data_IF_007202180803
#
_entry.id   IF_007202180803
#
_cell.length_a   1.000
_cell.length_b   1.000
_cell.length_c   1.000
_cell.angle_alpha   90.00
_cell.angle_beta   90.00
_cell.angle_gamma   90.00
#
_symmetry.space_group_name_H-M   'P 1'
#
loop_
_entity.id
_entity.type
_entity.pdbx_description
1 polymer ?
#
# COMPACT_ATOMS: atom_id res chain seq x y z
N UNK A 1 -71.82 66.66 -6.14
CA UNK A 1 -70.48 67.71 -6.25
C UNK A 1 -69.26 66.58 -5.76
N UNK A 2 -67.91 66.42 -6.19
CA UNK A 2 -66.90 66.20 -6.21
C UNK A 2 -66.46 66.35 -4.46
N UNK A 3 -65.38 65.35 -4.17
CA UNK A 3 -64.73 65.55 -3.78
C UNK A 3 -64.00 64.69 -3.49
N UNK A 4 -62.27 64.02 -4.15
CA UNK A 4 -61.83 62.87 -3.94
C UNK A 4 -60.69 63.25 -3.31
N UNK A 5 -60.47 62.37 -2.13
CA UNK A 5 -59.39 62.76 -1.53
C UNK A 5 -58.23 61.33 -1.58
N UNK A 6 -56.88 61.86 -2.31
CA UNK A 6 -56.08 60.65 -2.59
C UNK A 6 -55.26 61.59 -2.50
N UNK A 7 -54.61 60.61 -0.78
CA UNK A 7 -53.26 60.93 -0.73
C UNK A 7 -52.80 59.56 0.30
N UNK A 8 -51.90 59.83 -0.87
CA UNK A 8 -50.36 58.65 -0.53
C UNK A 8 -50.97 57.42 -0.72
N UNK A 9 -50.66 57.20 -1.50
CA UNK A 9 -50.16 55.77 -2.35
C UNK A 9 -48.27 55.47 -2.37
N UNK A 10 -47.59 55.55 -1.66
CA UNK A 10 -46.18 55.36 -1.45
C UNK A 10 -45.81 54.00 -2.25
N UNK A 11 -45.30 54.67 -3.28
CA UNK A 11 -45.02 53.47 -4.57
C UNK A 11 -43.64 53.40 -4.03
N UNK A 12 -42.97 52.41 -3.08
CA UNK A 12 -41.83 51.52 -2.80
C UNK A 12 -42.09 50.64 -3.55
N UNK A 13 -42.33 50.53 -4.90
CA UNK A 13 -41.64 49.36 -6.22
C UNK A 13 -40.94 49.99 -7.57
N UNK A 14 -40.84 51.35 -7.74
CA UNK A 14 -40.15 51.79 -8.38
C UNK A 14 -38.69 51.48 -8.52
N UNK A 15 -38.35 50.48 -9.21
CA UNK A 15 -36.90 50.19 -9.57
C UNK A 15 -35.67 49.87 -9.44
N UNK A 16 -35.74 48.94 -8.55
CA UNK A 16 -34.77 47.38 -8.07
C UNK A 16 -34.28 46.58 -8.94
N UNK A 17 -35.01 46.31 -9.82
CA UNK A 17 -35.31 45.50 -10.97
C UNK A 17 -34.31 46.19 -12.27
N UNK A 18 -33.84 47.14 -12.97
CA UNK A 18 -32.75 47.61 -13.96
C UNK A 18 -31.65 47.79 -13.66
N UNK A 19 -30.86 48.01 -12.42
CA UNK A 19 -29.63 48.14 -12.23
C UNK A 19 -29.44 46.27 -11.84
N UNK A 20 -29.87 45.54 -11.36
CA UNK A 20 -29.66 43.98 -11.43
C UNK A 20 -29.60 43.49 -12.66
N UNK A 21 -30.47 43.88 -13.58
CA UNK A 21 -30.63 43.07 -14.65
C UNK A 21 -29.20 43.56 -15.87
N UNK A 22 -28.37 44.33 -15.89
CA UNK A 22 -27.08 44.35 -16.30
C UNK A 22 -26.27 44.20 -15.33
N UNK A 23 -25.96 43.51 -13.93
CA UNK A 23 -25.15 42.84 -13.54
C UNK A 23 -25.68 41.44 -13.60
N UNK A 24 -26.15 40.65 -13.96
CA UNK A 24 -26.67 39.50 -14.20
C UNK A 24 -25.54 38.51 -15.07
N UNK A 25 -25.07 39.40 -16.15
CA UNK A 25 -24.05 39.10 -17.23
C UNK A 25 -22.78 38.54 -16.41
N UNK A 26 -22.43 39.55 -15.88
CA UNK A 26 -21.34 39.88 -15.23
C UNK A 26 -21.50 38.61 -13.94
N UNK A 27 -21.82 38.24 -13.82
CA UNK A 27 -22.31 37.69 -12.29
C UNK A 27 -22.45 35.79 -13.19
N UNK A 28 -22.95 35.67 -13.92
CA UNK A 28 -23.23 34.58 -14.82
C UNK A 28 -21.57 33.74 -14.90
N UNK A 29 -20.79 35.12 -15.48
CA UNK A 29 -19.68 34.77 -16.58
C UNK A 29 -18.85 34.39 -15.03
N UNK A 30 -18.26 35.54 -13.64
CA UNK A 30 -17.88 35.43 -12.77
C UNK A 30 -18.08 33.75 -12.23
N UNK A 31 -19.20 32.80 -11.78
CA UNK A 31 -19.90 31.90 -11.48
C UNK A 31 -19.51 30.73 -12.45
N UNK A 32 -18.98 30.50 -13.84
CA UNK A 32 -18.77 29.80 -14.30
C UNK A 32 -17.39 29.67 -14.22
N UNK A 33 -16.47 30.81 -14.18
CA UNK A 33 -14.88 30.95 -14.03
C UNK A 33 -14.96 30.09 -12.49
N UNK A 34 -15.69 30.62 -11.54
CA UNK A 34 -15.30 29.82 -10.24
C UNK A 34 -15.56 28.48 -10.22
N UNK A 35 -16.70 28.09 -10.73
CA UNK A 35 -17.11 26.14 -11.09
C UNK A 35 -15.56 25.69 -11.88
N UNK A 36 -14.96 26.72 -12.91
CA UNK A 36 -14.28 26.05 -13.58
C UNK A 36 -12.85 25.75 -12.73
N UNK A 37 -12.26 26.51 -11.75
CA UNK A 37 -11.56 26.92 -10.33
C UNK A 37 -11.47 25.51 -9.86
N UNK A 38 -12.81 25.45 -9.33
CA UNK A 38 -13.28 24.19 -7.79
C UNK A 38 -13.15 23.34 -8.75
N UNK A 39 -13.51 22.66 -10.09
CA UNK A 39 -13.49 21.48 -10.88
C UNK A 39 -11.71 21.12 -11.31
N UNK A 40 -11.21 22.04 -11.33
CA UNK A 40 -9.79 21.81 -11.34
C UNK A 40 -9.23 21.40 -10.22
N UNK A 41 -9.28 22.67 -9.02
CA UNK A 41 -8.97 21.80 -7.74
C UNK A 41 -9.06 20.71 -7.24
N UNK A 42 -10.58 20.11 -7.59
CA UNK A 42 -11.21 18.88 -7.45
C UNK A 42 -10.66 17.86 -8.31
N UNK A 43 -10.53 17.80 -9.16
CA UNK A 43 -9.34 16.95 -10.09
C UNK A 43 -8.61 16.71 -9.49
N UNK A 44 -7.50 17.79 -9.52
CA UNK A 44 -6.48 17.78 -8.63
C UNK A 44 -6.29 16.75 -7.34
N UNK A 45 -7.05 17.05 -6.75
CA UNK A 45 -6.86 16.66 -5.42
C UNK A 45 -7.60 15.20 -5.17
N UNK A 46 -8.59 14.49 -6.00
CA UNK A 46 -8.79 13.37 -6.75
C UNK A 46 -7.93 12.49 -7.17
N UNK A 47 -6.94 13.06 -7.94
CA UNK A 47 -5.60 12.28 -8.82
C UNK A 47 -4.75 12.10 -7.57
N UNK A 48 -4.34 12.82 -6.97
CA UNK A 48 -3.39 13.04 -5.52
C UNK A 48 -3.72 12.04 -4.41
N UNK A 49 -5.12 12.19 -4.50
CA UNK A 49 -5.92 11.30 -3.53
C UNK A 49 -6.03 9.44 -3.86
N UNK A 50 -6.10 9.72 -5.22
CA UNK A 50 -6.16 8.09 -5.73
C UNK A 50 -4.55 7.64 -5.73
N UNK A 51 -3.37 8.53 -5.88
CA UNK A 51 -2.00 7.71 -5.82
C UNK A 51 -1.64 7.95 -4.30
N UNK A 52 -1.81 8.43 -3.24
CA UNK A 52 -1.79 8.32 -1.71
C UNK A 52 -2.18 6.83 -1.14
N UNK A 53 -3.19 6.98 -1.69
CA UNK A 53 -4.52 5.45 -1.12
C UNK A 53 -3.40 4.16 -2.05
N UNK A 54 -3.03 4.32 -3.50
CA UNK A 54 -2.10 3.03 -3.81
C UNK A 54 -1.16 3.20 -3.03
N UNK A 55 -0.34 4.32 -3.12
CA UNK A 55 1.02 4.24 -2.02
C UNK A 55 0.82 3.39 -0.86
N UNK A 56 -0.64 4.01 -0.13
CA UNK A 56 -1.03 3.44 1.20
C UNK A 56 -1.07 1.63 1.19
N UNK A 57 -1.58 1.34 0.10
CA UNK A 57 -2.32 0.18 0.06
C UNK A 57 -0.64 -0.92 -0.18
N UNK A 58 0.60 -0.51 -1.37
CA UNK A 58 1.53 -1.25 -1.58
C UNK A 58 2.50 -1.12 -0.31
N UNK A 59 2.55 0.07 0.59
CA UNK A 59 3.05 0.09 1.56
C UNK A 59 2.83 -1.26 2.43
N UNK A 60 1.35 -1.07 2.72
CA UNK A 60 0.94 -2.31 3.66
C UNK A 60 0.95 -3.52 3.36
N UNK A 61 1.16 -4.22 2.14
CA UNK A 61 1.52 -5.13 1.49
C UNK A 61 2.89 -5.81 1.86
N UNK A 62 3.66 -4.61 1.26
CA UNK A 62 5.58 -4.41 1.68
C UNK A 62 5.55 -5.23 3.09
N UNK A 63 4.84 -4.58 4.16
CA UNK A 63 5.43 -4.58 5.67
C UNK A 63 4.86 -6.20 6.31
N UNK A 64 3.60 -6.14 5.28
CA UNK A 64 2.86 -7.68 5.68
C UNK A 64 4.12 -8.84 4.91
N UNK A 65 4.89 -8.60 4.09
CA UNK A 65 5.67 -9.59 3.70
C UNK A 65 7.27 -9.47 3.91
N UNK A 66 7.41 -8.17 4.76
CA UNK A 66 8.30 -8.39 5.67
C UNK A 66 8.02 -9.14 7.32
N UNK A 67 6.86 -9.47 7.36
CA UNK A 67 5.99 -10.04 8.51
C UNK A 67 6.68 -11.46 8.67
N UNK A 68 5.85 -11.50 6.96
CA UNK A 68 5.85 -13.18 6.54
C UNK A 68 7.60 -13.73 6.81
N UNK A 69 8.00 -12.64 5.64
CA UNK A 69 9.72 -13.18 5.87
C UNK A 69 10.01 -13.85 7.18
N UNK A 70 10.09 -12.37 8.45
CA UNK A 70 10.60 -13.18 9.86
C UNK A 70 9.56 -14.49 10.34
N UNK A 71 7.88 -14.16 10.08
CA UNK A 71 7.93 -15.96 10.43
C UNK A 71 8.04 -16.74 9.55
N UNK A 72 8.66 -17.35 8.51
CA UNK A 72 9.44 -17.98 7.89
C UNK A 72 10.62 -18.25 8.05
N UNK A 73 11.31 -17.58 8.82
CA UNK A 73 12.46 -17.39 9.49
C UNK A 73 12.23 -18.53 10.82
N UNK A 74 11.76 -17.88 11.01
CA UNK A 74 11.05 -18.90 12.26
C UNK A 74 10.86 -20.18 12.73
N UNK A 75 10.05 -20.42 11.09
CA UNK A 75 9.03 -21.69 11.10
C UNK A 75 10.57 -22.71 9.93
N UNK A 76 11.30 -22.00 9.39
CA UNK A 76 12.17 -22.71 9.08
C UNK A 76 13.44 -23.09 10.35
N UNK A 77 13.56 -22.49 10.97
CA UNK A 77 14.64 -22.87 11.91
C UNK A 77 13.81 -23.85 13.07
N UNK A 78 12.37 -24.06 13.33
CA UNK A 78 11.44 -24.60 13.92
C UNK A 78 11.86 -26.29 13.04
N UNK A 79 11.48 -26.28 11.89
CA UNK A 79 11.49 -27.49 10.92
C UNK A 79 13.05 -27.90 10.87
N UNK A 80 14.61 -26.92 11.09
CA UNK A 80 15.57 -27.51 11.36
C UNK A 80 15.76 -28.23 13.04
N UNK A 81 15.28 -27.22 13.56
CA UNK A 81 15.33 -28.09 15.30
C UNK A 81 14.59 -29.51 15.24
N UNK A 82 13.63 -29.97 14.29
CA UNK A 82 12.86 -30.92 14.29
C UNK A 82 13.29 -32.12 13.68
N UNK A 83 13.53 -32.14 12.48
CA UNK A 83 14.27 -33.02 10.91
C UNK A 83 15.27 -32.80 10.51
N UNK A 84 16.09 -31.86 11.66
CA UNK A 84 17.53 -31.89 11.03
C UNK A 84 17.99 -30.69 10.12
N UNK A 85 19.29 -30.87 9.23
CA UNK A 85 18.94 -30.26 8.18
C UNK A 85 18.05 -30.09 6.88
N UNK A 86 18.11 -28.59 6.10
CA UNK A 86 17.04 -29.00 4.88
C UNK A 86 17.63 -27.61 4.30
N UNK A 87 17.48 -27.85 2.91
CA UNK A 87 18.22 -26.80 1.68
C UNK A 87 17.21 -25.98 1.47
N UNK A 88 15.70 -26.07 1.36
CA UNK A 88 14.90 -25.22 0.77
C UNK A 88 13.73 -25.42 1.46
N UNK A 89 12.68 -24.64 1.53
CA UNK A 89 11.56 -24.95 2.17
C UNK A 89 10.89 -23.36 1.67
N UNK A 90 9.60 -23.97 0.68
CA UNK A 90 8.28 -22.69 0.48
C UNK A 90 7.03 -23.03 0.85
N UNK A 91 6.65 -21.90 1.63
CA UNK A 91 5.94 -21.59 2.50
C UNK A 91 4.47 -20.48 1.66
N UNK A 92 3.40 -21.19 1.53
CA UNK A 92 2.72 -20.41 1.10
C UNK A 92 1.55 -19.68 2.50
N UNK A 93 1.26 -18.52 2.64
CA UNK A 93 0.71 -17.85 3.05
C UNK A 93 -0.99 -17.50 3.10
N UNK A 94 -1.83 -18.19 3.25
CA UNK A 94 -3.23 -18.10 2.77
C UNK A 94 -3.74 -16.80 3.12
N UNK A 95 -4.31 -15.83 2.64
CA UNK A 95 -5.11 -14.78 3.63
C UNK A 95 -6.67 -15.34 4.12
N UNK A 96 -7.14 -14.68 4.76
CA UNK A 96 -8.60 -14.53 5.51
C UNK A 96 -9.59 -15.44 5.21
N UNK A 97 -9.49 -15.18 3.38
CA UNK A 97 -10.53 -16.00 2.41
C UNK A 97 -9.96 -17.63 1.86
N UNK A 98 -8.66 -17.73 2.61
CA UNK A 98 -8.05 -19.47 2.21
C UNK A 98 -7.23 -19.11 1.07
N UNK A 99 -7.14 -18.40 0.26
CA UNK A 99 -6.20 -18.27 -1.35
C UNK A 99 -4.94 -18.07 -0.80
N UNK A 100 -3.93 -18.42 -1.37
CA UNK A 100 -2.09 -17.95 -1.54
C UNK A 100 -2.61 -16.87 -1.65
N UNK A 101 -1.68 -16.20 -0.92
CA UNK A 101 -1.55 -14.69 -1.53
C UNK A 101 -0.53 -14.02 -1.41
N UNK A 102 0.79 -15.04 -0.66
CA UNK A 102 2.17 -14.78 -0.59
C UNK A 102 2.58 -16.05 -0.39
N UNK A 103 4.01 -16.03 -1.70
CA UNK A 103 4.83 -17.19 -1.46
C UNK A 103 6.10 -16.77 -0.88
N UNK A 104 6.66 -17.50 0.13
CA UNK A 104 7.93 -17.20 0.84
C UNK A 104 8.88 -18.26 0.66
N UNK A 105 9.65 -18.40 -0.46
CA UNK A 105 10.91 -19.12 -0.71
C UNK A 105 12.35 -19.05 0.21
N UNK A 106 12.27 -19.67 0.60
CA UNK A 106 13.87 -20.20 1.55
C UNK A 106 14.71 -20.65 1.45
N UNK A 107 16.07 -20.14 1.00
CA UNK A 107 16.96 -21.33 0.63
C UNK A 107 18.23 -21.22 1.75
N UNK A 108 18.54 -22.54 2.59
CA UNK A 108 19.45 -22.61 3.96
C UNK A 108 21.08 -22.86 3.31
N UNK A 109 21.89 -22.58 3.78
CA UNK A 109 22.94 -23.02 3.60
C UNK A 109 23.75 -22.95 4.94
N UNK A 110 24.25 -24.26 4.94
CA UNK A 110 24.95 -24.11 6.53
C UNK A 110 26.48 -24.02 6.80
N UNK A 111 27.55 -23.64 7.33
CA UNK A 111 28.48 -23.14 8.09
C UNK A 111 29.19 -23.99 9.02
N UNK A 112 29.59 -25.11 8.99
CA UNK A 112 29.91 -26.45 9.42
C UNK A 112 31.58 -26.45 9.74
N UNK A 113 32.23 -26.97 10.79
CA UNK A 113 33.59 -27.42 10.38
C UNK A 113 33.93 -28.60 9.51
N UNK A 114 32.71 -29.44 9.37
CA UNK A 114 32.62 -30.32 8.70
C UNK A 114 31.64 -30.87 7.45
N UNK A 115 31.66 -31.89 6.88
CA UNK A 115 30.51 -32.38 5.78
C UNK A 115 28.62 -32.28 6.59
N UNK A 116 28.11 -31.38 6.64
CA UNK A 116 26.60 -31.19 6.77
C UNK A 116 25.75 -32.21 6.32
N UNK A 117 25.81 -33.78 6.91
CA UNK A 117 25.25 -34.81 5.95
C UNK A 117 24.57 -34.40 4.71
N UNK A 118 23.33 -34.10 4.65
CA UNK A 118 22.85 -34.52 3.11
C UNK A 118 22.63 -32.95 2.61
N UNK A 119 23.07 -31.97 3.56
CA UNK A 119 22.96 -30.81 3.41
C UNK A 119 23.94 -29.83 2.86
N UNK A 120 23.47 -28.73 2.21
CA UNK A 120 24.26 -27.96 1.37
C UNK A 120 25.25 -27.30 2.41
N UNK A 121 26.52 -27.46 2.33
CA UNK A 121 27.45 -27.24 2.99
C UNK A 121 27.80 -25.24 2.23
N UNK A 122 28.07 -24.52 2.86
CA UNK A 122 28.59 -23.03 2.23
C UNK A 122 29.97 -22.54 2.00
N UNK A 123 30.57 -23.18 3.13
CA UNK A 123 32.18 -23.12 3.35
C UNK A 123 32.25 -23.31 4.57
N UNK A 124 33.47 -24.31 4.73
CA UNK A 124 33.94 -24.86 5.52
C UNK A 124 34.66 -24.16 6.21
N UNK A 125 34.78 -24.06 7.60
CA UNK A 125 35.57 -23.21 9.03
C UNK A 125 36.21 -24.01 9.57
N UNK A 126 37.24 -23.88 9.77
CA UNK A 126 38.51 -24.32 11.00
C UNK A 126 38.04 -23.67 12.46
N UNK A 127 37.36 -22.43 12.71
CA UNK A 127 37.35 -21.54 13.67
C UNK A 127 35.94 -22.87 14.61
N UNK A 128 36.01 -23.45 15.55
CA UNK A 128 34.93 -24.21 16.64
C UNK A 128 33.79 -22.87 17.10
N UNK A 129 34.13 -21.69 16.89
CA UNK A 129 33.16 -20.92 17.73
C UNK A 129 32.10 -20.28 16.49
N UNK A 130 32.34 -20.73 15.19
CA UNK A 130 31.45 -20.56 14.08
C UNK A 130 30.73 -21.90 13.63
N UNK A 131 30.98 -22.93 14.16
CA UNK A 131 30.36 -24.42 13.76
C UNK A 131 28.86 -23.88 14.39
N UNK A 132 28.25 -24.77 13.37
CA UNK A 132 26.63 -24.49 13.62
C UNK A 132 26.03 -23.32 13.39
N UNK A 133 26.33 -22.51 11.88
CA UNK A 133 25.80 -21.51 11.33
C UNK A 133 24.99 -21.80 10.40
N UNK A 134 23.86 -21.19 10.20
CA UNK A 134 22.98 -21.28 9.02
C UNK A 134 23.07 -19.97 8.58
N UNK A 135 23.33 -19.98 7.02
CA UNK A 135 22.34 -18.82 6.31
C UNK A 135 21.41 -18.82 5.40
N UNK A 136 19.90 -18.01 5.74
CA UNK A 136 19.18 -18.31 5.54
C UNK A 136 18.68 -16.86 4.44
N UNK A 137 18.44 -17.26 3.34
CA UNK A 137 18.04 -16.50 2.09
C UNK A 137 16.44 -16.74 1.87
N UNK A 138 16.01 -15.68 2.00
CA UNK A 138 14.30 -15.59 2.22
C UNK A 138 13.63 -14.54 1.08
N UNK A 139 12.84 -15.13 -0.08
CA UNK A 139 12.00 -14.18 -0.79
C UNK A 139 10.76 -14.74 -0.71
N UNK A 140 10.39 -13.27 -0.26
CA UNK A 140 8.86 -13.48 -0.44
C UNK A 140 8.76 -12.19 -1.51
N UNK A 141 7.19 -13.06 -2.45
CA UNK A 141 6.24 -12.30 -3.41
C UNK A 141 5.08 -12.61 -3.17
N UNK A 142 4.57 -11.15 -3.54
CA UNK A 142 2.82 -11.47 -3.88
C UNK A 142 2.52 -12.17 -4.75
N UNK A 143 1.58 -13.11 -4.87
CA UNK A 143 1.52 -14.00 -6.19
C UNK A 143 0.89 -13.46 -7.18
N UNK A 144 1.37 -13.63 -8.28
CA UNK A 144 0.65 -12.76 -9.56
C UNK A 144 -0.94 -12.54 -9.91
N UNK A 145 -1.05 -14.39 -9.37
CA UNK A 145 -2.47 -15.18 -9.95
C UNK A 145 -3.63 -14.27 -9.07
N UNK A 146 -3.36 -13.80 -7.92
CA UNK A 146 -4.11 -13.07 -7.00
C UNK A 146 -4.70 -11.78 -7.26
N UNK A 147 -4.28 -10.93 -8.58
CA UNK A 147 -4.43 -9.70 -9.12
C UNK A 147 -4.45 -8.75 -8.14
N UNK A 148 -3.98 -8.79 -6.86
CA UNK A 148 -4.44 -8.00 -5.79
C UNK A 148 -3.59 -6.63 -5.99
N UNK A 149 -2.14 -6.17 -6.79
CA UNK A 149 -1.18 -5.24 -7.45
C UNK A 149 -0.89 -5.41 -8.82
N UNK A 150 -0.99 -4.30 -9.32
CA UNK A 150 -0.32 -3.87 -10.76
C UNK A 150 1.13 -4.11 -10.88
N UNK A 151 2.05 -3.87 -9.85
CA UNK A 151 3.12 -3.73 -9.69
C UNK A 151 3.65 -5.36 -9.09
N UNK A 152 4.94 -5.77 -9.05
CA UNK A 152 5.45 -7.02 -8.36
C UNK A 152 5.94 -6.73 -7.27
N UNK A 153 5.61 -6.97 -6.21
CA UNK A 153 5.67 -6.38 -4.48
C UNK A 153 6.69 -7.96 -4.01
N UNK A 154 8.13 -7.51 -4.25
CA UNK A 154 8.85 -8.68 -3.90
C UNK A 154 9.79 -7.80 -2.76
N UNK A 155 10.19 -8.91 -1.46
CA UNK A 155 10.80 -8.72 -0.45
C UNK A 155 12.27 -9.73 -0.31
N UNK A 156 13.42 -9.42 -0.26
CA UNK A 156 14.23 -10.21 -0.03
C UNK A 156 14.73 -9.84 1.44
N UNK A 157 15.44 -11.17 2.22
CA UNK A 157 16.16 -10.91 3.39
C UNK A 157 17.22 -11.95 3.77
N UNK A 158 18.31 -11.56 4.05
CA UNK A 158 19.25 -12.41 4.42
C UNK A 158 19.58 -12.50 5.41
N UNK A 159 19.70 -13.88 6.31
CA UNK A 159 20.36 -13.86 7.85
C UNK A 159 21.03 -14.78 8.21
N UNK A 160 21.63 -14.47 8.84
CA UNK A 160 22.77 -15.42 9.83
C UNK A 160 21.96 -16.15 11.11
N UNK A 161 21.77 -17.04 11.32
CA UNK A 161 21.76 -17.80 12.85
C UNK A 161 22.50 -18.69 13.18
N UNK A 162 23.02 -18.41 14.30
CA UNK A 162 23.59 -20.00 15.01
C UNK A 162 22.52 -20.57 15.63
N UNK A 163 22.67 -22.07 15.48
CA UNK A 163 21.63 -23.75 15.44
C UNK A 163 22.34 -23.96 17.23
#
# INVERSE_FOLDING_TARGET
>A
MQRKNYILKVDLHKNRNSFLKKRSGFAMIMAIIVILVISTIMALSFSLTAETTKRSVDLYLYEQAVLHSKSATELALLDIAQNGCINSKNITFPDESGNSVYDANITMRYVYTGTVGACTDYFNITTPEQNGSVLMDITVSVRSDANITTEPIRYFRRTIQKL
#
